data_IF_072500399998
#
_entry.id   IF_072500399998
#
_cell.length_a   1.000
_cell.length_b   1.000
_cell.length_c   1.000
_cell.angle_alpha   90.00
_cell.angle_beta   90.00
_cell.angle_gamma   90.00
#
_symmetry.space_group_name_H-M   'P 1'
#
loop_
_entity.id
_entity.type
_entity.pdbx_description
1 polymer ?
#
# COMPACT_ATOMS: atom_id res chain seq x y z
N UNK A 1 -8.45 -3.19 11.74
CA UNK A 1 -7.80 -1.69 10.89
C UNK A 1 -8.79 -0.45 11.02
N UNK A 2 -8.58 0.41 11.26
CA UNK A 2 -9.50 1.37 11.70
C UNK A 2 -10.03 1.82 9.77
N UNK A 3 -10.62 2.21 9.56
CA UNK A 3 -10.49 2.66 7.91
C UNK A 3 -11.32 4.00 8.68
N UNK A 4 -10.33 5.04 8.55
CA UNK A 4 -10.68 6.59 7.80
C UNK A 4 -11.42 7.03 7.13
N UNK A 5 -11.70 6.43 5.62
CA UNK A 5 -12.25 6.87 4.80
C UNK A 5 -12.99 5.57 3.97
N UNK A 6 -14.18 5.36 3.28
CA UNK A 6 -14.66 4.60 3.32
C UNK A 6 -15.63 4.98 1.73
N UNK A 7 -15.33 4.24 0.42
CA UNK A 7 -16.20 4.81 -0.85
C UNK A 7 -17.62 4.17 -0.65
N UNK A 8 -18.53 4.96 -1.27
CA UNK A 8 -19.85 4.71 -1.53
C UNK A 8 -20.29 3.68 -2.55
N UNK A 9 -20.66 2.68 -2.57
CA UNK A 9 -20.35 1.58 -4.06
C UNK A 9 -21.99 0.87 -4.28
N UNK A 10 -22.67 1.20 -5.31
CA UNK A 10 -23.75 0.66 -5.59
C UNK A 10 -24.07 -1.08 -5.78
N UNK A 11 -24.76 -1.28 -4.84
CA UNK A 11 -25.06 -2.87 -5.18
C UNK A 11 -26.34 -2.93 -5.08
N UNK A 12 -26.45 -3.59 -6.48
CA UNK A 12 -28.31 -4.20 -6.81
C UNK A 12 -29.00 -2.35 -6.80
N UNK A 13 -30.43 -2.59 -5.65
CA UNK A 13 -30.86 -1.38 -5.66
C UNK A 13 -30.35 -0.56 -4.42
N UNK A 14 -29.45 -1.00 -3.86
CA UNK A 14 -28.86 0.27 -2.68
C UNK A 14 -27.51 0.55 -2.87
N UNK A 15 -27.18 1.48 -1.96
CA UNK A 15 -25.84 2.06 -1.38
C UNK A 15 -25.02 1.33 -0.36
N UNK A 16 -23.74 0.93 -0.76
CA UNK A 16 -22.99 0.31 0.80
C UNK A 16 -21.08 1.00 0.79
N UNK A 17 -20.75 0.98 2.21
CA UNK A 17 -19.45 1.29 2.07
C UNK A 17 -18.77 0.01 1.40
N UNK A 18 -17.96 0.73 0.51
CA UNK A 18 -17.01 -0.45 -0.38
C UNK A 18 -16.08 -0.92 0.89
N UNK A 19 -15.26 -1.82 0.32
CA UNK A 19 -14.07 -2.12 0.97
C UNK A 19 -12.60 -1.38 0.57
N UNK A 20 -12.46 -0.53 -0.40
CA UNK A 20 -11.52 0.44 -0.41
C UNK A 20 -11.81 0.75 -1.91
N UNK A 21 -11.00 2.35 -2.00
CA UNK A 21 -11.55 2.87 -3.72
C UNK A 21 -10.73 2.22 -4.74
N UNK A 22 -11.24 2.33 -5.71
CA UNK A 22 -11.10 1.48 -7.22
C UNK A 22 -9.52 2.30 -7.19
N UNK A 23 -8.64 1.80 -8.55
CA UNK A 23 -7.86 2.30 -8.94
C UNK A 23 -8.28 3.90 -9.75
N UNK A 24 -8.88 3.24 -10.21
CA UNK A 24 -9.35 4.81 -11.04
C UNK A 24 -10.16 6.12 -10.17
N UNK A 25 -10.35 5.61 -8.97
CA UNK A 25 -10.62 6.74 -8.29
C UNK A 25 -9.68 7.45 -7.42
N UNK A 26 -8.74 6.41 -7.11
CA UNK A 26 -7.29 6.65 -6.30
C UNK A 26 -6.30 7.69 -7.49
N UNK A 27 -6.38 7.00 -9.11
CA UNK A 27 -6.37 8.12 -10.05
C UNK A 27 -6.38 9.22 -9.93
N UNK A 28 -7.79 9.34 -10.23
CA UNK A 28 -8.76 10.76 -10.22
C UNK A 28 -8.66 12.06 -9.06
N UNK A 29 -8.00 11.04 -8.11
CA UNK A 29 -7.79 12.18 -6.53
C UNK A 29 -5.86 12.58 -6.99
N UNK A 30 -5.38 12.18 -8.08
CA UNK A 30 -4.09 13.31 -8.32
C UNK A 30 -3.10 12.09 -7.91
N UNK A 31 -3.69 10.92 -6.91
CA UNK A 31 -2.15 9.85 -5.93
C UNK A 31 -2.19 8.52 -6.42
N UNK A 32 -0.89 8.18 -6.11
CA UNK A 32 -0.92 6.59 -6.20
C UNK A 32 -1.01 5.92 -5.52
N UNK A 33 -1.35 4.29 -6.09
CA UNK A 33 -1.97 3.46 -5.02
C UNK A 33 -0.87 3.47 -4.06
N UNK A 34 0.56 3.54 -3.86
CA UNK A 34 1.47 3.28 -3.09
C UNK A 34 1.46 4.32 -2.17
N UNK A 35 0.73 5.86 -2.57
CA UNK A 35 0.80 6.86 -1.43
C UNK A 35 -0.27 6.72 -0.90
N UNK A 36 -1.37 6.38 -1.77
CA UNK A 36 -2.78 6.48 -0.95
C UNK A 36 -2.86 5.05 0.12
N UNK A 37 -2.02 4.21 0.19
CA UNK A 37 -2.00 3.32 1.44
C UNK A 37 -0.94 3.54 2.15
N UNK A 38 -0.47 4.88 1.72
CA UNK A 38 0.84 5.54 3.10
C UNK A 38 -0.12 6.09 3.97
N UNK A 39 -1.60 6.94 3.29
CA UNK A 39 -2.00 8.04 3.76
C UNK A 39 -3.09 6.78 4.40
N UNK A 40 -2.97 5.85 4.34
CA UNK A 40 -4.38 4.66 5.05
C UNK A 40 -5.28 4.88 4.07
N UNK A 41 -5.39 5.08 3.17
CA UNK A 41 -6.63 5.14 2.44
C UNK A 41 -6.87 3.29 2.12
N UNK A 42 -7.85 2.77 2.12
CA UNK A 42 -7.89 1.49 1.59
C UNK A 42 -8.18 1.54 0.09
N UNK A 43 -7.87 0.65 -0.30
CA UNK A 43 -7.60 0.42 -2.28
C UNK A 43 -8.31 -1.06 -2.44
N UNK A 44 -8.91 -0.88 -3.27
CA UNK A 44 -9.50 -1.78 -3.44
C UNK A 44 -9.31 -2.45 -5.23
N UNK A 45 -7.77 -2.85 -5.18
CA UNK A 45 -7.14 -3.14 -7.07
C UNK A 45 -8.30 -4.03 -7.86
N UNK A 46 -9.26 -4.84 -7.30
CA UNK A 46 -9.88 -5.75 -8.22
C UNK A 46 -11.29 -4.67 -8.53
N UNK A 47 -11.46 -3.67 -7.94
CA UNK A 47 -12.51 -2.68 -8.35
C UNK A 47 -12.40 -2.19 -10.11
N UNK A 48 -12.98 -2.18 -10.86
CA UNK A 48 -13.23 -1.19 -11.88
C UNK A 48 -14.01 -0.07 -11.76
N UNK A 49 -15.15 -0.18 -10.99
CA UNK A 49 -16.21 0.99 -11.16
C UNK A 49 -15.47 2.03 -10.27
N UNK A 50 -15.78 3.14 -11.14
CA UNK A 50 -15.21 5.00 -10.62
C UNK A 50 -16.93 5.69 -10.20
N UNK A 51 -16.73 6.20 -8.91
CA UNK A 51 -17.82 6.76 -9.02
C UNK A 51 -16.78 8.57 -8.70
N UNK A 52 -18.03 9.72 -9.65
CA UNK A 52 -17.38 11.25 -9.33
C UNK A 52 -17.27 11.65 -7.83
N UNK A 53 -18.25 11.48 -7.07
CA UNK A 53 -18.23 11.91 -5.29
C UNK A 53 -17.53 10.83 -4.84
N UNK A 54 -17.10 9.89 -5.03
CA UNK A 54 -16.13 9.00 -4.58
C UNK A 54 -14.50 10.07 -4.84
N UNK A 55 -14.22 10.21 -5.72
CA UNK A 55 -13.19 11.01 -6.17
C UNK A 55 -12.97 12.28 -5.42
N UNK A 56 -14.21 13.03 -5.75
CA UNK A 56 -13.88 14.42 -4.34
C UNK A 56 -13.76 14.16 -3.04
N UNK A 57 -14.96 13.14 -3.07
CA UNK A 57 -14.94 12.80 -0.93
C UNK A 57 -12.92 12.08 -0.69
N UNK A 58 -12.43 11.68 -1.30
CA UNK A 58 -10.67 11.25 -1.68
C UNK A 58 -10.22 12.81 -1.34
N UNK A 59 -10.48 13.48 -2.76
CA UNK A 59 -9.56 14.45 -3.01
C UNK A 59 -9.35 15.62 -1.53
N UNK A 60 -10.64 15.64 -0.65
CA UNK A 60 -10.50 16.18 0.14
C UNK A 60 -10.01 16.01 1.83
N UNK A 61 -10.46 14.68 1.86
CA UNK A 61 -9.56 13.58 2.23
C UNK A 61 -8.34 13.90 2.23
N UNK A 62 -7.80 13.49 1.65
CA UNK A 62 -5.90 13.93 1.20
C UNK A 62 -5.65 15.19 1.25
N UNK A 63 -6.21 16.65 1.00
CA UNK A 63 -5.75 17.83 1.36
C UNK A 63 -5.65 18.04 3.08
N UNK A 64 -6.74 17.43 3.41
CA UNK A 64 -6.65 17.37 4.94
C UNK A 64 -5.74 16.79 5.34
N UNK A 65 -5.31 15.67 5.05
CA UNK A 65 -4.12 14.38 5.57
C UNK A 65 -3.17 15.25 5.25
N UNK A 66 -3.16 15.57 4.32
CA UNK A 66 -1.62 16.29 3.59
C UNK A 66 -1.23 17.63 4.80
N UNK A 67 -2.16 17.96 5.23
CA UNK A 67 -2.47 19.35 6.51
C UNK A 67 -1.77 18.53 7.77
N UNK A 68 -2.40 17.78 8.10
CA UNK A 68 -1.69 17.04 9.18
C UNK A 68 -0.42 16.36 9.45
N UNK A 69 0.07 16.53 8.10
CA UNK A 69 1.68 16.01 8.11
C UNK A 69 1.61 14.42 7.98
N UNK A 70 0.72 13.39 7.61
CA UNK A 70 0.67 11.90 7.72
C UNK A 70 1.94 11.21 7.04
N UNK A 71 3.05 11.73 7.00
CA UNK A 71 3.87 10.53 6.42
C UNK A 71 4.35 9.92 7.33
N UNK A 72 3.97 8.53 7.36
CA UNK A 72 4.68 7.25 7.50
C UNK A 72 5.47 7.04 7.10
N UNK A 73 6.82 6.68 7.03
CA UNK A 73 8.33 5.98 6.44
C UNK A 73 8.01 5.09 5.93
N UNK A 74 8.00 4.75 4.58
CA UNK A 74 7.97 3.17 4.08
C UNK A 74 9.51 2.95 4.48
N UNK A 75 9.21 1.55 5.42
CA UNK A 75 10.63 1.10 5.90
C UNK A 75 11.64 1.26 4.34
N UNK A 76 12.91 1.58 4.30
CA UNK A 76 14.25 1.24 3.23
C UNK A 76 14.30 0.22 3.16
N UNK A 77 14.57 -0.87 2.12
CA UNK A 77 15.33 -2.02 2.38
C UNK A 77 16.56 -1.35 2.03
N UNK A 78 17.55 -1.83 3.68
CA UNK A 78 18.48 -1.58 3.45
C UNK A 78 19.76 -2.38 2.89
N UNK A 79 19.16 -2.90 2.34
CA UNK A 79 20.20 -4.08 0.83
C UNK A 79 19.33 -4.98 0.25
N UNK A 80 19.46 -4.93 -1.28
CA UNK A 80 18.97 -6.37 -1.42
C UNK A 80 19.63 -7.69 -0.89
N UNK A 81 18.41 -8.95 -1.30
CA UNK A 81 18.84 -9.97 -0.63
C UNK A 81 19.83 -10.55 -1.18
N UNK A 82 20.66 -11.13 -1.03
CA UNK A 82 21.65 -12.07 -1.56
C UNK A 82 21.08 -13.03 -2.23
N UNK A 83 20.95 -12.85 -3.90
CA UNK A 83 20.71 -13.70 -5.00
C UNK A 83 21.60 -15.14 -4.57
N UNK A 84 20.95 -16.67 -4.52
CA UNK A 84 21.97 -17.90 -4.79
C UNK A 84 22.84 -17.97 -3.33
N UNK A 85 22.33 -17.80 -2.33
CA UNK A 85 23.01 -17.85 -1.07
C UNK A 85 23.04 -19.31 -0.84
N UNK A 86 22.57 -20.13 -1.01
CA UNK A 86 23.03 -21.62 -0.80
C UNK A 86 24.21 -22.26 -1.93
N UNK A 87 24.39 -21.73 -3.38
CA UNK A 87 24.69 -21.95 -4.19
C UNK A 87 26.40 -20.83 -3.98
N UNK A 88 26.19 -19.84 -3.22
CA UNK A 88 27.60 -19.42 -3.11
C UNK A 88 28.30 -19.28 -1.32
N UNK A 89 27.22 -20.41 -0.94
CA UNK A 89 27.76 -20.79 0.39
C UNK A 89 27.70 -19.86 1.28
N UNK A 90 26.74 -18.92 1.40
CA UNK A 90 26.05 -17.84 2.25
C UNK A 90 24.71 -18.18 3.49
N UNK A 91 24.36 -19.48 3.38
CA UNK A 91 23.82 -20.04 4.16
C UNK A 91 24.20 -20.55 5.60
N UNK A 92 23.55 -20.56 6.81
CA UNK A 92 24.41 -20.82 8.20
C UNK A 92 25.47 -22.34 7.70
N UNK A 93 24.70 -22.87 7.59
CA UNK A 93 25.31 -24.46 7.26
C UNK A 93 26.81 -23.96 6.24
N UNK A 94 26.62 -23.07 4.90
CA UNK A 94 27.63 -23.07 3.97
C UNK A 94 28.62 -21.72 4.69
N UNK A 95 28.31 -21.14 5.35
CA UNK A 95 29.38 -20.07 6.32
C UNK A 95 30.01 -21.35 7.35
N UNK A 96 29.36 -21.73 7.25
CA UNK A 96 29.94 -23.35 8.73
C UNK A 96 31.16 -24.22 8.06
N UNK A 97 30.72 -24.25 6.95
CA UNK A 97 32.10 -25.27 5.62
C UNK A 97 32.77 -24.86 5.32
N UNK A 98 32.78 -23.29 5.40
CA UNK A 98 33.82 -22.31 4.87
C UNK A 98 34.53 -21.53 5.96
N UNK A 99 34.58 -22.59 6.72
CA UNK A 99 34.76 -21.89 8.56
C UNK A 99 34.54 -20.19 8.16
N UNK A 100 33.79 -19.37 7.84
CA UNK A 100 33.62 -17.75 8.24
C UNK A 100 32.29 -17.67 8.96
N UNK A 101 32.32 -18.40 9.78
CA UNK A 101 31.37 -18.16 11.11
C UNK A 101 32.39 -17.56 12.02
N UNK A 102 32.23 -16.46 12.44
CA UNK A 102 32.74 -15.67 13.34
C UNK A 102 32.91 -16.46 14.77
N UNK A 103 34.15 -17.00 15.02
CA UNK A 103 34.50 -17.72 16.97
C UNK A 103 34.06 -17.12 17.85
#
# INVERSE_FOLDING_TARGET
MVRMISPIVKRGVGFKAGKGFSIDEVKGAGVNVGEARHLGVPVDQRRSTSYPENVEALKAWIAEARKEGFRVPKPKMTSKGQRGRAFRGLTSSGKKMRALGKS
#
